data_IF_947817045885
#
_entry.id   IF_947817045885
#
_cell.length_a   1.000
_cell.length_b   1.000
_cell.length_c   1.000
_cell.angle_alpha   90.00
_cell.angle_beta   90.00
_cell.angle_gamma   90.00
#
_symmetry.space_group_name_H-M   'P 1'
#
loop_
_entity.id
_entity.type
_entity.pdbx_description
1 polymer ?
#
# COMPACT_ATOMS: atom_id res chain seq x y z
N UNK A 1 -6.28 -6.78 2.65
CA UNK A 1 -5.16 -7.52 2.46
C UNK A 1 -3.98 -7.55 2.25
N UNK A 2 -3.38 -8.79 2.20
CA UNK A 2 -1.70 -7.93 2.16
C UNK A 2 -1.40 -9.35 0.92
N UNK A 3 -0.46 -8.85 0.19
CA UNK A 3 0.06 -10.10 -0.60
C UNK A 3 1.19 -10.52 0.03
N UNK A 4 1.72 -11.31 -0.86
CA UNK A 4 2.77 -12.81 -0.93
C UNK A 4 4.20 -12.30 -1.04
N UNK A 5 4.52 -11.06 -1.44
CA UNK A 5 6.11 -10.36 -2.28
C UNK A 5 6.46 -9.72 -1.09
N UNK A 6 7.48 -9.99 -0.28
CA UNK A 6 8.50 -9.18 0.29
C UNK A 6 9.77 -9.13 -0.28
N UNK A 7 10.46 -7.78 0.28
CA UNK A 7 11.36 -7.74 -0.78
C UNK A 7 12.39 -6.65 0.52
N UNK A 8 13.64 -6.73 0.39
CA UNK A 8 14.15 -6.40 1.53
C UNK A 8 14.37 -4.68 0.95
N UNK A 9 14.44 -3.43 2.43
CA UNK A 9 14.26 -2.35 1.63
C UNK A 9 15.46 -1.76 0.93
N UNK A 10 17.00 -2.04 0.99
CA UNK A 10 17.76 -1.64 0.09
C UNK A 10 17.40 -2.27 -1.31
N UNK A 11 16.37 -3.15 -1.50
CA UNK A 11 16.78 -3.90 -2.81
C UNK A 11 15.52 -3.41 -3.76
N UNK A 12 14.26 -2.49 -3.05
CA UNK A 12 13.40 -1.30 -3.58
C UNK A 12 13.60 -0.21 -3.73
N UNK A 13 13.29 0.65 -4.49
CA UNK A 13 13.32 1.77 -4.50
C UNK A 13 11.87 2.14 -3.80
N UNK A 14 11.34 2.07 -2.23
CA UNK A 14 10.37 2.82 -1.97
C UNK A 14 9.61 3.72 -2.32
N UNK A 15 10.20 4.88 -2.40
CA UNK A 15 9.27 5.99 -3.13
C UNK A 15 9.19 6.06 -4.84
N UNK A 16 9.34 4.91 -5.27
CA UNK A 16 9.21 4.67 -7.01
C UNK A 16 8.92 3.54 -6.90
N UNK A 17 7.67 3.15 -6.51
CA UNK A 17 7.10 1.37 -6.86
C UNK A 17 5.36 1.77 -7.41
N UNK A 18 5.42 1.99 -8.85
CA UNK A 18 4.38 1.70 -10.11
C UNK A 18 3.14 0.75 -8.96
N UNK A 19 1.83 1.34 -8.78
CA UNK A 19 0.91 0.89 -8.57
C UNK A 19 -0.12 0.40 -9.54
N UNK A 20 -1.10 -0.67 -9.94
CA UNK A 20 -1.97 -0.67 -11.02
C UNK A 20 -3.25 -1.42 -10.62
N UNK A 21 -4.02 -0.34 -10.12
CA UNK A 21 -5.47 -1.57 -10.17
C UNK A 21 -6.27 -1.80 -10.42
N UNK A 22 -7.29 -2.65 -10.71
CA UNK A 22 -8.01 -3.62 -11.79
C UNK A 22 -9.68 -3.99 -11.18
N UNK A 23 -10.22 -3.58 -11.75
CA UNK A 23 -11.55 -4.19 -11.37
C UNK A 23 -12.39 -5.00 -12.71
N UNK A 24 -12.43 -6.17 -12.26
CA UNK A 24 -13.09 -7.35 -13.54
C UNK A 24 -12.51 -7.22 -14.47
N UNK A 25 -11.16 -6.97 -14.02
CA UNK A 25 -10.07 -7.31 -15.41
C UNK A 25 -10.09 -5.61 -16.50
N UNK A 26 -10.21 -4.22 -15.64
CA UNK A 26 -10.00 -3.30 -16.10
C UNK A 26 -9.35 -2.27 -15.53
N UNK A 27 -8.65 -1.98 -15.60
CA UNK A 27 -7.66 -0.65 -15.00
C UNK A 27 -8.67 0.38 -14.73
N UNK A 28 -9.05 0.30 -13.42
CA UNK A 28 -9.72 1.80 -12.69
C UNK A 28 -8.96 2.90 -12.18
N UNK A 29 -7.57 2.54 -11.89
CA UNK A 29 -6.84 3.36 -11.08
C UNK A 29 -5.30 2.89 -11.17
N UNK A 30 -4.65 4.18 -11.57
CA UNK A 30 -3.19 3.70 -11.68
C UNK A 30 -2.10 4.47 -10.59
N UNK A 31 -1.30 5.33 -10.08
CA UNK A 31 -0.59 5.15 -9.27
C UNK A 31 0.70 5.34 -9.07
N UNK A 32 1.35 6.07 -8.33
CA UNK A 32 2.90 5.69 -7.86
C UNK A 32 3.41 5.72 -5.96
N UNK A 33 4.14 5.00 -5.15
CA UNK A 33 4.25 5.28 -3.79
C UNK A 33 4.06 6.61 -3.48
N UNK A 34 5.42 7.67 -4.36
CA UNK A 34 6.05 8.81 -3.97
C UNK A 34 4.50 10.01 -3.83
N UNK A 35 3.54 9.60 -4.36
CA UNK A 35 2.08 10.05 -3.65
C UNK A 35 1.83 9.84 -2.21
N UNK A 36 2.35 9.08 -1.56
CA UNK A 36 2.48 8.77 -0.28
C UNK A 36 3.55 9.72 0.35
N UNK A 37 3.42 11.31 0.74
CA UNK A 37 3.77 11.90 1.19
C UNK A 37 5.54 12.20 0.85
N UNK A 38 5.51 12.02 -0.90
CA UNK A 38 6.63 11.61 -1.46
C UNK A 38 7.72 10.71 -1.16
N UNK A 39 7.36 10.13 0.04
CA UNK A 39 8.27 8.91 0.10
C UNK A 39 7.03 7.68 1.61
N UNK A 40 6.33 7.15 1.14
CA UNK A 40 5.71 6.15 2.04
C UNK A 40 6.68 6.14 3.51
N UNK A 41 7.98 6.08 3.23
CA UNK A 41 8.93 5.85 4.83
C UNK A 41 8.67 7.63 5.73
N UNK A 42 8.29 8.75 5.15
CA UNK A 42 7.88 9.67 5.92
C UNK A 42 6.47 9.48 6.53
N UNK A 43 5.57 8.89 6.08
CA UNK A 43 4.50 8.46 6.80
C UNK A 43 4.42 7.75 7.81
N UNK A 44 5.64 6.90 7.89
CA UNK A 44 5.50 5.24 8.68
C UNK A 44 7.04 6.16 9.85
N UNK A 45 7.86 7.41 9.82
CA UNK A 45 8.31 8.07 11.04
C UNK A 45 7.89 8.90 11.55
N UNK A 46 6.77 9.88 10.62
CA UNK A 46 5.84 10.69 11.43
C UNK A 46 4.91 9.78 12.31
N UNK A 47 4.58 8.33 11.96
CA UNK A 47 3.16 8.05 13.19
C UNK A 47 3.90 7.47 14.38
N UNK A 48 5.32 6.48 14.16
CA UNK A 48 6.45 6.29 15.22
C UNK A 48 6.39 7.80 15.91
N UNK A 49 6.24 9.22 16.03
CA UNK A 49 7.03 9.99 16.76
C UNK A 49 5.26 10.73 16.71
N UNK A 50 4.08 10.14 16.11
CA UNK A 50 3.09 11.06 17.07
C UNK A 50 2.25 10.22 17.94
N UNK A 51 2.81 8.82 18.22
CA UNK A 51 1.97 8.00 18.80
C UNK A 51 2.83 7.97 20.32
N UNK A 52 3.85 7.87 20.00
CA UNK A 52 5.11 8.40 21.78
C UNK A 52 4.47 9.71 22.13
N UNK A 53 3.66 10.48 21.25
CA UNK A 53 3.23 11.52 22.31
C UNK A 53 1.53 11.16 23.32
N UNK A 54 1.37 10.01 22.90
CA UNK A 54 0.35 9.52 23.31
C UNK A 54 0.38 8.00 24.15
N UNK A 55 1.96 7.81 24.69
CA UNK A 55 2.74 6.91 25.11
C UNK A 55 2.24 5.27 24.34
N UNK A 56 2.45 5.13 23.38
CA UNK A 56 2.50 3.92 22.47
C UNK A 56 3.74 4.25 21.93
N UNK A 57 4.35 2.88 21.70
CA UNK A 57 5.09 3.26 20.69
C UNK A 57 5.11 1.82 19.54
N UNK A 58 5.04 1.77 18.60
CA UNK A 58 5.31 0.94 17.41
C UNK A 58 6.42 0.07 17.90
N UNK A 59 6.01 -1.40 17.96
CA UNK A 59 7.04 -2.23 18.12
C UNK A 59 7.43 -2.96 16.99
N UNK A 60 8.55 -3.80 17.11
CA UNK A 60 9.23 -5.45 15.98
C UNK A 60 8.31 -5.90 15.55
N UNK A 61 7.70 -5.98 14.30
CA UNK A 61 6.92 -7.10 13.95
C UNK A 61 5.36 -6.92 13.52
N UNK A 62 4.93 -5.01 13.81
CA UNK A 62 4.06 -4.42 13.38
C UNK A 62 3.53 -4.64 11.97
N UNK A 63 2.53 -4.15 11.66
CA UNK A 63 2.40 -3.83 9.70
C UNK A 63 2.08 -2.98 10.13
N UNK A 64 2.75 -2.15 9.12
CA UNK A 64 2.09 -0.52 9.32
C UNK A 64 1.87 0.04 7.49
N UNK A 65 0.51 0.17 7.46
CA UNK A 65 -0.01 1.13 6.28
C UNK A 65 0.39 2.29 5.76
N UNK A 66 1.89 2.72 5.38
CA UNK A 66 1.99 4.12 5.27
C UNK A 66 1.24 5.12 4.58
N UNK A 67 -0.04 4.59 3.60
CA UNK A 67 -0.91 5.50 2.71
C UNK A 67 -1.35 4.67 1.65
N UNK A 68 -1.95 5.54 0.52
CA UNK A 68 -2.14 5.05 -0.89
C UNK A 68 -1.70 5.11 -1.86
N UNK A 69 -1.64 4.70 -3.01
CA UNK A 69 -0.87 5.12 -3.98
C UNK A 69 -1.89 6.09 -5.63
N UNK A 70 -3.43 5.41 -5.43
CA UNK A 70 -4.54 5.68 -5.30
C UNK A 70 -5.38 6.40 -5.22
N UNK A 71 -6.27 6.82 -5.74
CA UNK A 71 -7.74 7.06 -5.56
C UNK A 71 -8.21 5.91 -4.69
N UNK A 72 -9.51 5.79 -3.74
CA UNK A 72 -10.26 4.87 -3.22
C UNK A 72 -11.16 5.02 -4.54
N UNK A 73 -11.85 3.25 -4.43
CA UNK A 73 -12.77 2.74 -5.32
C UNK A 73 -14.02 2.38 -5.01
N UNK A 74 -15.24 2.84 -5.26
CA UNK A 74 -16.17 2.23 -4.47
C UNK A 74 -16.35 0.55 -5.32
N UNK A 75 -16.09 -0.38 -4.03
CA UNK A 75 -16.92 -1.95 -4.21
C UNK A 75 -18.16 -1.92 -4.28
N UNK A 76 -18.68 -3.05 -5.08
CA UNK A 76 -19.71 -3.93 -5.44
C UNK A 76 -20.30 -5.07 -5.02
N UNK A 77 -21.47 -5.52 -4.58
CA UNK A 77 -21.03 -7.44 -4.27
C UNK A 77 -21.33 -8.12 -5.87
N UNK A 78 -20.10 -8.88 -6.03
CA UNK A 78 -19.40 -9.54 -7.41
C UNK A 78 -18.53 -8.62 -8.01
N UNK A 79 -17.69 -8.32 -7.36
CA UNK A 79 -16.50 -6.97 -8.14
C UNK A 79 -15.06 -8.30 -7.44
N UNK A 80 -14.60 -8.09 -8.45
CA UNK A 80 -13.24 -9.25 -8.44
C UNK A 80 -12.07 -7.61 -8.44
N UNK A 81 -11.16 -7.39 -7.46
CA UNK A 81 -10.50 -6.75 -7.81
C UNK A 81 -8.99 -6.98 -7.64
N UNK A 82 -7.89 -6.53 -8.20
CA UNK A 82 -6.17 -7.10 -8.76
C UNK A 82 -5.82 -5.89 -8.77
N UNK A 83 -4.61 -5.91 -7.45
CA UNK A 83 -3.62 -5.04 -7.23
C UNK A 83 -2.61 -5.13 -8.00
N UNK A 84 -1.60 -5.01 -8.77
CA UNK A 84 -0.32 -5.00 -9.35
C UNK A 84 0.48 -3.75 -8.45
N UNK A 85 1.64 -4.08 -8.27
CA UNK A 85 2.59 -3.59 -7.50
C UNK A 85 3.98 -3.89 -8.15
N UNK A 86 4.79 -2.96 -8.61
CA UNK A 86 6.16 -3.12 -9.23
C UNK A 86 6.84 -3.85 -8.36
N UNK A 87 7.73 -4.73 -9.17
CA UNK A 87 8.67 -5.61 -8.03
C UNK A 87 8.14 -6.06 -6.65
N UNK A 88 7.02 -5.96 -6.43
CA UNK A 88 6.27 -6.54 -4.96
C UNK A 88 5.23 -7.65 -5.04
N UNK A 89 5.07 -7.73 -6.82
CA UNK A 89 4.11 -8.65 -6.79
C UNK A 89 2.10 -8.02 -7.24
N UNK A 90 0.87 -8.97 -6.74
CA UNK A 90 -0.24 -8.33 -6.90
C UNK A 90 -0.84 -9.31 -5.65
N UNK A 91 -1.81 -8.55 -5.24
CA UNK A 91 -2.70 -9.10 -4.63
C UNK A 91 -4.41 -8.77 -4.53
N UNK A 92 -5.17 -10.05 -4.82
CA UNK A 92 -6.73 -9.94 -5.39
C UNK A 92 -7.37 -10.03 -3.89
N UNK A 93 -8.72 -9.74 -4.41
CA UNK A 93 -9.95 -9.91 -3.18
C UNK A 93 -11.28 -10.07 -4.19
N UNK A 94 -11.79 -11.21 -4.18
CA UNK A 94 -13.46 -10.99 -4.69
C UNK A 94 -14.50 -10.52 -3.46
N UNK A 95 -15.13 -10.02 -3.99
CA UNK A 95 -16.35 -9.09 -2.85
C UNK A 95 -17.81 -10.40 -3.33
N UNK A 96 -18.11 -11.06 -2.30
CA UNK A 96 -18.90 -11.51 -2.19
C UNK A 96 -20.40 -11.02 -1.89
#
# INVERSE_FOLDING_TARGET
>A
VLGEGRVPIGEIAVADVDAVLHRNGEVVAEGNSSAVLGDPLTAVAWLARKVEGFGVRLRAGDVVLPGTATRAIDVVAGDRFVAEFAGLGSVSLDFI
#
